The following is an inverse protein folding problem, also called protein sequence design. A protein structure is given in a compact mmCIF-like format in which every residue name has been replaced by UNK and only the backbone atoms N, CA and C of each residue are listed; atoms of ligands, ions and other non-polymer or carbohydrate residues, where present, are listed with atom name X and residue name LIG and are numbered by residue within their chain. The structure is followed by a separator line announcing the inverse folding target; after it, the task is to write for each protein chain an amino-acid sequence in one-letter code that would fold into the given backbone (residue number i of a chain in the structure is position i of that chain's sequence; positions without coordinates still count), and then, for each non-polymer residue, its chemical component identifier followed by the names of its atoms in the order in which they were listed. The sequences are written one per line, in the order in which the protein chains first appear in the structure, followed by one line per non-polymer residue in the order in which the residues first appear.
data_IF_369027923492
#
_entry.id   IF_369027923492
#
_cell.length_a   1.000
_cell.length_b   1.000
_cell.length_c   1.000
_cell.angle_alpha   90.00
_cell.angle_beta   90.00
_cell.angle_gamma   90.00
#
_symmetry.space_group_name_H-M   'P 1'
#
loop_
_entity.id
_entity.type
_entity.pdbx_description
1 polymer ?
#
# COMPACT_ATOMS: atom_id res chain seq x y z
N UNK A 1 15.60 2.27 -26.16
CA UNK A 1 16.84 2.75 -25.01
C UNK A 1 16.46 4.14 -25.01
N UNK A 2 16.03 4.92 -23.87
CA UNK A 2 15.51 6.25 -23.59
C UNK A 2 17.52 6.30 -23.24
N UNK A 3 17.83 7.05 -24.24
CA UNK A 3 19.29 7.95 -24.27
C UNK A 3 18.99 9.39 -23.56
N UNK A 4 18.58 9.05 -22.13
CA UNK A 4 18.32 10.40 -21.25
C UNK A 4 19.36 10.21 -20.35
N UNK A 5 19.28 12.04 -19.87
CA UNK A 5 20.39 12.26 -19.09
C UNK A 5 20.46 11.51 -17.15
N UNK A 6 21.34 11.54 -16.99
CA UNK A 6 21.45 10.59 -15.39
C UNK A 6 20.85 10.77 -14.56
N UNK A 7 20.22 12.45 -14.99
CA UNK A 7 18.70 13.14 -13.25
C UNK A 7 17.41 12.45 -14.10
N UNK A 8 17.45 12.50 -15.27
CA UNK A 8 16.07 12.09 -15.59
C UNK A 8 15.71 10.75 -15.18
N UNK A 9 17.04 9.67 -15.21
CA UNK A 9 16.38 8.66 -14.64
C UNK A 9 16.12 8.55 -13.09
N UNK A 10 17.00 9.02 -13.00
CA UNK A 10 16.24 9.32 -10.80
C UNK A 10 15.26 9.86 -10.61
N UNK A 11 14.77 10.88 -11.77
CA UNK A 11 13.69 11.64 -11.45
C UNK A 11 12.55 10.56 -11.38
N UNK A 12 12.25 9.27 -12.86
CA UNK A 12 11.78 8.45 -13.16
C UNK A 12 11.55 6.97 -12.24
N UNK A 13 12.69 7.16 -11.17
CA UNK A 13 13.15 6.17 -10.33
C UNK A 13 11.90 6.50 -8.89
N UNK A 14 12.41 7.86 -9.15
CA UNK A 14 11.65 8.28 -7.50
C UNK A 14 9.77 8.31 -7.90
N UNK A 15 9.70 8.47 -8.98
CA UNK A 15 8.15 8.40 -9.46
C UNK A 15 7.61 7.14 -9.38
N UNK A 16 8.11 5.72 -9.77
CA UNK A 16 8.30 4.69 -9.55
C UNK A 16 8.04 4.48 -8.47
N UNK A 17 8.58 4.93 -7.36
CA UNK A 17 8.28 4.51 -5.55
C UNK A 17 7.38 5.58 -5.41
N UNK A 18 7.19 6.50 -5.70
CA UNK A 18 5.44 7.44 -5.33
C UNK A 18 4.47 6.88 -5.87
N UNK A 19 4.42 6.24 -7.25
CA UNK A 19 3.54 5.32 -7.58
C UNK A 19 2.94 3.94 -7.43
N UNK A 20 3.93 3.16 -7.14
CA UNK A 20 4.16 2.25 -6.80
C UNK A 20 2.84 1.94 -5.47
N UNK A 21 3.78 3.09 -4.41
CA UNK A 21 3.18 3.33 -3.31
C UNK A 21 1.63 3.91 -2.70
N UNK A 22 1.41 4.48 -3.95
CA UNK A 22 0.13 5.29 -4.37
C UNK A 22 -1.07 3.99 -4.73
N UNK A 23 -0.37 3.35 -5.76
CA UNK A 23 -1.80 2.48 -5.90
C UNK A 23 -1.52 1.26 -4.87
N UNK A 24 -0.75 1.06 -4.24
CA UNK A 24 -0.96 0.37 -2.98
C UNK A 24 -2.20 0.57 -2.21
N UNK A 25 -1.05 2.06 -1.65
CA UNK A 25 -2.48 2.49 -0.65
C UNK A 25 -3.73 2.79 -1.04
N UNK A 26 -3.94 3.20 -2.74
CA UNK A 26 -5.14 2.82 -2.77
C UNK A 26 -6.09 1.69 -2.90
N UNK A 27 -5.42 0.83 -3.60
CA UNK A 27 -6.25 -0.57 -3.44
C UNK A 27 -6.33 -1.25 -1.85
N UNK A 28 -5.10 -0.79 -1.02
CA UNK A 28 -5.90 -0.58 0.51
C UNK A 28 -6.77 -0.15 0.49
N UNK A 29 -7.49 0.86 0.43
CA UNK A 29 -8.44 2.22 0.98
C UNK A 29 -9.53 0.75 0.40
N UNK A 30 -9.34 0.39 -0.94
CA UNK A 30 -10.83 -0.17 -1.57
C UNK A 30 -10.89 -1.76 -1.43
N UNK A 31 -10.29 -2.28 -0.98
CA UNK A 31 -10.09 -3.90 -0.74
C UNK A 31 -10.34 -4.58 0.85
N UNK A 32 -8.54 -3.60 1.23
CA UNK A 32 -8.52 -4.32 2.48
C UNK A 32 -8.79 -3.25 3.72
N UNK A 33 -9.12 -1.91 3.45
CA UNK A 33 -9.94 -1.54 4.36
C UNK A 33 -11.14 -1.66 4.50
N UNK A 34 -12.24 -2.06 3.52
CA UNK A 34 -13.57 -2.27 3.90
C UNK A 34 -13.80 -3.91 4.16
N UNK A 35 -12.73 -4.53 3.97
CA UNK A 35 -12.74 -6.15 4.07
C UNK A 35 -13.29 -6.55 5.53
N UNK A 36 -13.64 -5.68 6.89
CA UNK A 36 -13.96 -6.26 7.99
C UNK A 36 -15.59 -5.84 7.89
N UNK A 37 -15.64 -4.52 7.48
CA UNK A 37 -17.39 -4.13 7.42
C UNK A 37 -18.22 -4.86 6.30
N UNK A 38 -17.50 -5.78 5.12
CA UNK A 38 -17.70 -6.36 3.79
C UNK A 38 -18.43 -8.04 4.75
N UNK A 39 -17.95 -8.28 5.72
CA UNK A 39 -18.11 -9.42 6.38
C UNK A 39 -19.96 -9.05 6.84
N UNK A 40 -20.60 -8.45 7.06
CA UNK A 40 -21.85 -8.34 7.31
C UNK A 40 -22.32 -8.65 8.58
N UNK A 41 -23.55 -9.84 8.34
CA UNK A 41 -24.34 -10.00 9.37
C UNK A 41 -23.57 -11.89 9.59
N UNK A 42 -22.58 -12.16 9.33
CA UNK A 42 -21.79 -13.51 9.50
C UNK A 42 -20.66 -12.94 10.43
N UNK A 43 -20.26 -11.78 10.54
CA UNK A 43 -19.44 -11.23 11.89
C UNK A 43 -20.08 -11.72 13.00
N UNK A 44 -21.28 -11.54 13.19
CA UNK A 44 -22.16 -11.78 14.58
C UNK A 44 -21.91 -13.14 14.78
N UNK A 45 -21.62 -14.47 14.16
CA UNK A 45 -21.55 -15.93 13.65
C UNK A 45 -20.09 -15.87 14.51
N UNK A 46 -19.43 -14.85 14.32
CA UNK A 46 -17.72 -14.69 14.32
C UNK A 46 -17.77 -14.57 15.99
N UNK A 47 -18.58 -13.89 16.28
CA UNK A 47 -18.43 -13.02 17.95
C UNK A 47 -18.35 -14.52 18.87
N UNK A 48 -19.46 -15.58 18.41
CA UNK A 48 -19.44 -16.38 19.04
C UNK A 48 -18.36 -17.88 19.35
N UNK A 49 -17.40 -17.36 18.35
CA UNK A 49 -16.74 -18.09 18.21
C UNK A 49 -15.36 -17.94 18.97
N UNK A 50 -14.71 -19.32 20.22
CA UNK A 50 -13.51 -18.97 21.05
C UNK A 50 -11.87 -18.11 19.87
N UNK A 51 -11.97 -17.64 18.84
CA UNK A 51 -11.05 -16.86 18.53
C UNK A 51 -10.99 -15.20 18.86
N UNK A 52 -9.85 -14.99 19.06
CA UNK A 52 -9.35 -13.30 19.67
C UNK A 52 -9.68 -12.30 18.34
N UNK A 53 -10.29 -11.65 18.61
CA UNK A 53 -10.29 -10.41 17.34
C UNK A 53 -9.08 -9.88 16.97
N UNK A 54 -8.21 -9.94 17.18
CA UNK A 54 -6.60 -9.56 17.18
C UNK A 54 -6.40 -10.66 15.98
N UNK A 55 -6.24 -12.16 16.41
CA UNK A 55 -5.88 -13.02 15.31
C UNK A 55 -7.11 -13.22 14.26
N UNK A 56 -7.76 -12.47 14.06
CA UNK A 56 -9.00 -12.32 13.29
C UNK A 56 -8.79 -11.26 12.32
N UNK A 57 -8.33 -10.42 12.81
CA UNK A 57 -7.30 -9.30 11.97
C UNK A 57 -6.05 -9.48 11.29
N UNK A 58 -5.20 -9.96 12.18
CA UNK A 58 -4.01 -10.49 11.44
C UNK A 58 -4.15 -11.59 10.31
N UNK A 59 -5.40 -12.66 10.82
CA UNK A 59 -5.23 -13.50 9.71
C UNK A 59 -6.12 -12.80 8.21
N UNK A 60 -6.67 -12.09 8.58
CA UNK A 60 -7.44 -10.90 7.02
C UNK A 60 -6.43 -10.22 6.21
N UNK A 61 -5.81 -9.42 7.73
CA UNK A 61 -4.49 -8.85 6.84
C UNK A 61 -3.34 -9.48 6.24
N UNK A 62 -3.10 -10.93 6.43
CA UNK A 62 -2.39 -11.83 6.06
C UNK A 62 -2.68 -12.65 4.80
N UNK A 63 -4.04 -12.15 4.39
CA UNK A 63 -5.32 -12.96 3.30
C UNK A 63 -4.83 -11.47 2.32
N UNK A 64 -4.90 -10.27 2.17
CA UNK A 64 -4.49 -9.34 1.58
C UNK A 64 -3.09 -8.87 1.50
N UNK A 65 -2.11 -9.19 2.49
CA UNK A 65 -0.89 -9.00 2.07
C UNK A 65 0.35 -10.18 0.69
N UNK A 66 -0.57 -11.15 0.67
CA UNK A 66 0.02 -11.85 -0.30
C UNK A 66 -0.55 -11.43 -1.70
N UNK A 67 -2.01 -10.51 -2.17
CA UNK A 67 -1.97 -10.13 -3.33
C UNK A 67 -1.00 -9.28 -3.59
N UNK A 68 -1.08 -7.94 -2.43
CA UNK A 68 -0.42 -6.50 -2.22
C UNK A 68 0.98 -6.83 -2.62
N UNK A 69 1.52 -8.13 -1.91
CA UNK A 69 3.35 -8.46 -2.63
C UNK A 69 3.43 -8.80 -4.10
N UNK A 70 2.67 -9.49 -4.37
CA UNK A 70 2.53 -10.07 -6.19
C UNK A 70 2.17 -8.71 -6.98
N UNK A 71 1.39 -7.76 -6.61
CA UNK A 71 1.00 -6.63 -6.96
C UNK A 71 2.46 -5.93 -7.24
N UNK A 72 2.97 -5.67 -5.91
CA UNK A 72 4.64 -4.96 -5.92
C UNK A 72 5.40 -5.45 -6.41
N UNK A 73 5.83 -6.73 -6.73
CA UNK A 73 6.63 -7.21 -7.67
C UNK A 73 6.41 -7.21 -9.07
N UNK A 74 5.25 -7.36 -9.40
CA UNK A 74 4.59 -7.25 -10.65
C UNK A 74 5.28 -5.38 -11.38
N UNK A 75 4.57 -4.36 -10.77
CA UNK A 75 5.22 -3.25 -10.59
C UNK A 75 6.68 -2.94 -11.02
N UNK A 76 7.46 -3.61 -9.67
CA UNK A 76 8.57 -3.39 -10.10
C UNK A 76 9.17 -3.91 -11.18
N UNK A 77 8.81 -5.24 -11.38
CA UNK A 77 9.68 -5.84 -12.43
C UNK A 77 8.80 -5.42 -13.96
N UNK A 78 7.84 -4.43 -14.25
CA UNK A 78 7.46 -3.68 -14.66
C UNK A 78 8.72 -2.59 -14.80
N UNK A 79 8.94 -2.21 -14.32
CA UNK A 79 9.66 -0.93 -14.11
C UNK A 79 11.31 -1.39 -14.54
N UNK A 80 11.60 -2.47 -14.20
CA UNK A 80 13.05 -2.68 -14.39
C UNK A 80 13.20 -3.18 -15.51
N UNK A 81 12.23 -3.35 -16.65
CA UNK A 81 12.21 -3.93 -18.11
C UNK A 81 12.45 -2.54 -18.46
N UNK A 82 11.83 -0.91 -18.19
CA UNK A 82 11.82 -0.04 -18.87
C UNK A 82 12.72 1.05 -18.39
N UNK A 83 13.05 0.66 -17.40
CA UNK A 83 14.49 1.46 -16.61
C UNK A 83 15.57 1.17 -16.30
N UNK A 84 16.80 2.04 -16.74
CA UNK A 84 18.04 1.66 -16.15
C UNK A 84 18.39 1.49 -14.30
N UNK A 85 18.17 -0.05 -13.98
CA UNK A 85 18.22 -0.02 -12.60
C UNK A 85 19.23 -1.00 -12.42
N UNK A 86 20.33 -0.68 -10.99
CA UNK A 86 21.47 -1.51 -10.95
C UNK A 86 21.13 -2.87 -9.69
N UNK A 87 21.58 -3.23 -9.72
CA UNK A 87 21.30 -4.39 -8.86
C UNK A 87 20.86 -4.10 -7.97
N UNK A 88 21.93 -3.49 -6.62
CA UNK A 88 21.60 -2.97 -5.33
C UNK A 88 20.28 -1.95 -5.38
N UNK A 89 19.88 -1.39 -6.58
CA UNK A 89 18.63 -0.38 -6.63
C UNK A 89 17.09 -1.33 -7.42
N UNK A 90 17.50 -2.67 -7.61
CA UNK A 90 16.52 -3.33 -7.88
C UNK A 90 16.17 -4.13 -6.62
N UNK A 91 17.46 -4.62 -6.05
CA UNK A 91 16.84 -5.42 -4.17
C UNK A 91 16.23 -4.27 -3.61
N UNK A 92 16.66 -2.74 -3.35
CA UNK A 92 15.65 -1.49 -2.20
C UNK A 92 14.49 -1.85 -2.40
N UNK A 93 13.94 -1.58 -4.49
CA UNK A 93 12.73 -1.59 -4.51
C UNK A 93 11.94 -2.94 -4.80
N UNK A 94 12.20 -3.62 -4.34
CA UNK A 94 11.73 -5.40 -4.22
C UNK A 94 11.59 -5.23 -2.58
N UNK A 95 12.26 -4.64 -1.71
CA UNK A 95 12.02 -4.77 -0.65
C UNK A 95 11.20 -3.53 -0.13
N UNK A 96 11.43 -2.51 -0.14
CA UNK A 96 10.61 -1.46 -0.09
C UNK A 96 9.08 -1.77 -0.49
N UNK A 97 9.20 -2.32 -1.85
CA UNK A 97 7.49 -2.75 -2.16
C UNK A 97 6.85 -4.20 -1.19
N UNK A 98 7.36 -4.84 -0.70
CA UNK A 98 7.63 -5.45 0.20
C UNK A 98 7.29 -5.30 1.40
N UNK A 99 7.65 -5.11 2.38
CA UNK A 99 7.61 -3.94 3.47
C UNK A 99 6.28 -2.61 3.56
N UNK A 100 6.10 -1.82 2.26
CA UNK A 100 4.67 -1.27 1.60
C UNK A 100 3.87 -2.02 2.13
N UNK A 101 3.76 -3.22 1.04
CA UNK A 101 2.29 -4.25 1.10
C UNK A 101 2.42 -4.62 2.95
N UNK A 102 2.98 -4.90 3.56
CA UNK A 102 3.05 -4.98 4.95
C UNK A 102 2.08 -4.01 5.53
N UNK A 103 2.60 -2.45 5.52
CA UNK A 103 1.95 -1.86 6.18
C UNK A 103 0.39 -1.19 5.43
N UNK A 104 0.37 -1.04 4.02
CA UNK A 104 -0.83 -0.91 3.30
C UNK A 104 -1.75 -2.51 3.80
N UNK A 105 -1.50 -3.60 3.63
CA UNK A 105 -2.53 -4.91 4.07
C UNK A 105 -2.92 -4.60 5.20
N UNK A 106 -2.39 -4.63 6.40
CA UNK A 106 -2.23 -4.55 7.85
C UNK A 106 -3.02 -2.81 8.29
N UNK A 107 -2.11 -2.56 8.04
CA UNK A 107 -2.64 -0.63 8.82
C UNK A 107 -4.32 -0.42 7.75
N UNK A 108 -4.84 -1.12 6.69
CA UNK A 108 -5.72 -0.67 6.19
C UNK A 108 -6.75 -1.82 6.89
N UNK A 109 -6.63 -3.47 6.82
CA UNK A 109 -7.34 -3.67 7.62
C UNK A 109 -8.11 -3.59 9.06
N UNK A 110 -6.59 -2.87 9.88
CA UNK A 110 -6.75 -1.93 11.14
C UNK A 110 -7.27 -0.83 11.45
N UNK A 111 -7.36 0.00 10.22
CA UNK A 111 -8.35 1.25 10.24
C UNK A 111 -9.38 0.76 9.73
N UNK A 112 -9.87 0.00 9.50
CA UNK A 112 -11.43 -0.25 8.71
C UNK A 112 -11.88 -1.11 9.78
N UNK A 113 -11.10 -1.80 10.85
CA UNK A 113 -11.58 -3.07 11.94
C UNK A 113 -12.17 -1.51 13.21
N UNK A 114 -11.72 -0.36 13.35
CA UNK A 114 -12.30 1.14 14.38
C UNK A 114 -13.65 1.20 14.09
N UNK A 115 -14.15 1.22 13.23
CA UNK A 115 -15.86 1.79 13.08
C UNK A 115 -16.37 0.65 11.91
N UNK A 116 -16.14 -0.53 12.12
CA UNK A 116 -17.17 -1.58 10.92
C UNK A 116 -18.32 -0.93 10.51
N UNK A 117 -18.92 -0.78 9.52
CA UNK A 117 -20.02 -0.31 8.81
C UNK A 117 -20.37 -1.46 8.46
N UNK A 118 -21.26 -2.45 9.02
CA UNK A 118 -21.58 -3.94 8.64
C UNK A 118 -22.81 -3.53 7.92
N UNK A 119 -24.03 -2.66 7.68
CA UNK A 119 -24.96 -2.17 6.87
C UNK A 119 -25.14 -1.31 6.15
N UNK A 120 -23.84 -1.07 5.65
CA UNK A 120 -23.73 0.13 4.42
C UNK A 120 -24.48 -0.74 3.21
N UNK A 121 -25.38 -0.61 2.29
CA UNK A 121 -25.79 -0.74 1.15
C UNK A 121 -24.24 -0.97 0.18
N UNK A 122 -23.59 0.20 0.07
CA UNK A 122 -22.78 0.44 -0.76
C UNK A 122 -21.19 0.74 -0.65
N UNK A 123 -20.60 -0.53 -0.56
CA UNK A 123 -19.31 -0.63 -0.07
C UNK A 123 -18.05 0.04 -0.72
N UNK A 124 -18.58 1.09 -1.95
CA UNK A 124 -17.41 2.31 -2.40
C UNK A 124 -17.57 3.48 -1.25
N UNK A 125 -18.36 3.48 -0.33
CA UNK A 125 -18.94 4.64 0.46
C UNK A 125 -18.21 4.78 1.88
N UNK A 126 -17.56 3.05 1.79
CA UNK A 126 -17.16 2.48 3.42
C UNK A 126 -15.38 3.67 3.56
N UNK A 127 -14.94 3.51 2.26
CA UNK A 127 -13.19 3.91 2.24
C UNK A 127 -13.22 5.33 2.11
N UNK A 128 -14.42 5.66 2.21
CA UNK A 128 -14.48 7.59 2.46
C UNK A 128 -14.87 7.97 3.67
N UNK A 129 -15.08 6.85 4.52
CA UNK A 129 -15.22 6.83 6.06
C UNK A 129 -14.05 8.17 6.90
N UNK A 130 -14.06 8.96 7.59
CA UNK A 130 -13.37 9.46 8.10
C UNK A 130 -11.79 8.52 8.66
N UNK A 131 -11.86 7.20 8.72
CA UNK A 131 -10.79 6.48 9.07
C UNK A 131 -10.31 5.62 8.18
N UNK A 132 -11.01 5.84 6.80
CA UNK A 132 -10.32 5.15 5.17
C UNK A 132 -9.13 6.61 5.22
N UNK A 133 -10.09 7.75 5.08
CA UNK A 133 -9.42 8.96 4.60
C UNK A 133 -7.90 9.08 5.56
N UNK A 134 -7.98 8.78 6.93
CA UNK A 134 -7.08 9.18 7.92
C UNK A 134 -6.07 7.83 7.41
N UNK A 135 -6.30 6.63 7.15
CA UNK A 135 -4.81 5.43 6.56
C UNK A 135 -5.13 5.92 4.98
N UNK A 136 -5.25 6.64 4.26
CA UNK A 136 -4.96 6.83 2.98
C UNK A 136 -4.09 8.29 2.84
N UNK A 137 -3.95 8.84 3.84
CA UNK A 137 -3.64 10.56 3.75
C UNK A 137 -2.26 9.89 4.60
N UNK A 138 -2.19 9.13 5.83
CA UNK A 138 -0.78 8.55 6.23
C UNK A 138 -0.32 7.59 5.25
N UNK A 139 -0.39 6.61 4.45
CA UNK A 139 -0.01 5.98 3.33
C UNK A 139 0.61 6.87 2.62
N UNK A 140 0.06 8.11 2.50
CA UNK A 140 0.13 8.64 0.81
C UNK A 140 1.13 9.53 1.62
N UNK A 141 1.39 10.21 2.99
CA UNK A 141 2.60 11.14 3.05
C UNK A 141 3.74 10.05 3.60
N UNK A 142 3.52 8.97 3.62
CA UNK A 142 4.74 8.06 3.98
C UNK A 142 4.85 7.85 2.33
N UNK A 143 4.46 7.69 1.67
CA UNK A 143 4.58 7.37 0.13
C UNK A 143 5.63 8.80 -0.64
N UNK A 144 5.21 10.01 -0.17
CA UNK A 144 5.76 11.73 -0.59
C UNK A 144 7.26 11.11 0.27
N UNK A 145 7.33 10.99 1.62
CA UNK A 145 8.78 11.55 2.55
C UNK A 145 9.60 10.22 1.98
N UNK A 146 9.16 8.92 1.33
CA UNK A 146 10.27 8.04 0.74
C UNK A 146 10.58 8.92 -0.67
N UNK A 147 9.58 9.16 -1.81
CA UNK A 147 9.74 9.94 -2.64
C UNK A 147 11.27 10.75 -2.27
N UNK A 148 11.04 11.69 -1.50
CA UNK A 148 11.68 13.16 -1.44
C UNK A 148 13.17 12.11 -0.43
N UNK A 149 13.31 11.28 -0.39
CA UNK A 149 14.62 11.10 0.61
C UNK A 149 15.15 10.00 -0.43
N UNK A 150 14.46 9.48 -0.95
CA UNK A 150 15.17 8.96 -2.46
C UNK A 150 16.15 9.86 -3.72
N UNK A 151 14.96 11.03 -3.75
CA UNK A 151 15.58 12.00 -4.81
C UNK A 151 16.40 13.23 -3.92
N UNK A 152 16.71 12.81 -2.36
CA UNK A 152 17.59 13.73 -1.83
C UNK A 152 18.95 14.18 -2.35
N UNK A 153 19.62 13.03 -2.74
CA UNK A 153 21.22 13.72 -3.73
C UNK A 153 21.01 13.80 -4.94
N UNK A 154 19.73 14.23 -5.71
CA UNK A 154 19.26 14.99 -6.52
C UNK A 154 18.91 16.31 -5.92
N UNK A 155 18.32 16.15 -4.83
CA UNK A 155 17.69 17.68 -4.97
C UNK A 155 19.21 18.54 -3.86
N UNK A 156 19.57 17.98 -3.45
CA UNK A 156 21.14 18.67 -3.07
C UNK A 156 21.88 19.59 -4.10
N UNK A 157 21.77 19.03 -5.45
CA UNK A 157 22.56 19.21 -6.41
C UNK A 157 21.95 20.44 -6.92
N UNK A 158 20.71 20.95 -6.79
CA UNK A 158 20.02 21.77 -7.14
C UNK A 158 19.77 23.03 -6.19
N UNK A 159 20.07 23.01 -4.84
CA UNK A 159 19.79 23.94 -4.11
C UNK A 159 21.34 24.31 -3.68
#
# INVERSE_FOLDING_TARGET
PLKEEPMMINVYKGLHIFLLSFILSALGLRFSFPSVSLEGKSFYIFKILPISYKRYLFSKGISYFLPFVTLSIILNIGAFFNIPFSFYEKVFFLLYGFSFSIITSFFAVYSGSMNPQFNNPNPLQIGFSAEGLFYFFICFLLSIIFTIYYLKDLLELFL
#
